data_IF_657103260774
#
_entry.id   IF_657103260774
#
_cell.length_a   1.000
_cell.length_b   1.000
_cell.length_c   1.000
_cell.angle_alpha   90.00
_cell.angle_beta   90.00
_cell.angle_gamma   90.00
#
_symmetry.space_group_name_H-M   'P 1'
#
loop_
_entity.id
_entity.type
_entity.pdbx_description
1 polymer ?
#
# COMPACT_ATOMS: atom_id res chain seq x y z
N UNK A 1 -3.67 -10.19 42.73
CA UNK A 1 -2.32 -10.88 43.21
C UNK A 1 -1.77 -12.10 41.63
N UNK A 2 -1.83 -11.50 40.38
CA UNK A 2 -0.65 -12.30 40.42
C UNK A 2 -0.40 -11.83 38.56
N UNK A 3 0.36 -11.01 38.77
CA UNK A 3 1.10 -10.29 37.40
C UNK A 3 2.05 -11.41 36.56
N UNK A 4 1.31 -11.49 35.13
CA UNK A 4 2.45 -11.75 34.64
C UNK A 4 2.59 -10.88 33.35
N UNK A 5 4.07 -10.65 33.15
CA UNK A 5 4.57 -10.23 32.32
C UNK A 5 5.02 -10.27 31.00
N UNK A 6 4.38 -10.16 29.72
CA UNK A 6 4.92 -10.46 28.78
C UNK A 6 6.47 -10.11 28.59
N UNK A 7 6.99 -11.24 27.73
CA UNK A 7 8.33 -11.60 27.82
C UNK A 7 8.82 -10.79 26.59
N UNK A 8 10.00 -10.02 26.38
CA UNK A 8 10.56 -9.07 25.39
C UNK A 8 11.28 -10.19 24.40
N UNK A 9 10.91 -9.97 23.06
CA UNK A 9 11.12 -10.59 21.77
C UNK A 9 12.70 -9.74 21.41
N UNK A 10 13.62 -10.09 21.28
CA UNK A 10 14.66 -9.32 20.63
C UNK A 10 14.57 -8.05 19.67
N UNK A 11 14.72 -6.70 19.65
CA UNK A 11 14.90 -6.02 18.79
C UNK A 11 16.30 -6.03 18.44
N UNK A 12 16.08 -6.08 16.90
CA UNK A 12 17.56 -6.34 15.98
C UNK A 12 18.08 -4.63 16.36
N UNK A 13 19.16 -5.00 16.94
CA UNK A 13 20.10 -3.91 17.52
C UNK A 13 20.61 -3.36 16.24
N UNK A 14 20.39 -1.73 15.76
CA UNK A 14 20.84 -1.18 15.72
C UNK A 14 22.36 -0.26 16.27
N UNK A 15 23.42 -0.11 16.08
CA UNK A 15 24.36 -0.10 16.47
C UNK A 15 24.72 1.27 16.58
N UNK A 16 24.99 2.06 17.75
CA UNK A 16 25.16 3.04 18.01
C UNK A 16 26.84 3.39 18.28
N UNK A 17 26.95 3.91 16.84
CA UNK A 17 27.91 3.89 16.46
C UNK A 17 27.50 5.48 16.91
N UNK A 18 28.87 6.47 17.73
CA UNK A 18 28.69 8.02 17.67
C UNK A 18 29.76 7.86 16.86
N UNK A 19 29.79 8.97 15.88
CA UNK A 19 30.59 9.49 15.53
C UNK A 19 29.69 10.68 14.74
N UNK A 20 30.73 12.21 14.87
CA UNK A 20 29.73 13.26 14.88
C UNK A 20 29.34 13.03 13.27
N UNK A 21 28.54 13.26 12.84
CA UNK A 21 27.91 13.37 11.36
C UNK A 21 28.22 14.67 10.51
N UNK A 22 29.01 14.88 9.93
CA UNK A 22 30.15 15.38 9.09
C UNK A 22 28.62 16.18 8.19
N UNK A 23 29.41 17.44 7.84
CA UNK A 23 28.46 18.34 6.79
C UNK A 23 28.06 17.80 5.52
N UNK A 24 27.83 16.38 5.26
CA UNK A 24 27.15 15.77 4.02
C UNK A 24 26.12 15.81 3.50
N UNK A 25 25.02 16.71 4.71
CA UNK A 25 23.43 17.27 4.56
C UNK A 25 23.56 18.52 4.84
N UNK A 26 23.78 19.18 4.21
CA UNK A 26 23.95 20.80 4.19
C UNK A 26 23.06 21.28 3.42
N UNK A 27 21.28 20.91 3.65
CA UNK A 27 20.65 21.55 2.68
C UNK A 27 21.03 22.54 1.65
N UNK A 28 20.45 22.48 -0.02
CA UNK A 28 20.57 23.86 -0.61
C UNK A 28 19.53 25.19 0.10
N UNK A 29 20.20 26.50 0.27
CA UNK A 29 19.54 27.81 0.80
C UNK A 29 17.92 27.19 0.20
N UNK A 30 18.01 27.05 -1.05
CA UNK A 30 16.53 26.52 -1.63
C UNK A 30 15.12 25.46 -1.00
N UNK A 31 16.12 24.23 -0.42
CA UNK A 31 15.27 23.51 0.55
C UNK A 31 14.67 23.71 1.14
N UNK A 32 15.20 25.01 2.37
CA UNK A 32 14.78 25.53 3.23
C UNK A 32 13.95 26.34 2.95
N UNK A 33 13.66 27.20 2.83
CA UNK A 33 13.00 27.84 1.25
C UNK A 33 12.05 27.56 1.49
N UNK A 34 11.88 26.59 0.42
CA UNK A 34 10.55 25.53 -0.03
C UNK A 34 10.11 25.18 1.04
N UNK A 35 10.92 24.31 2.04
CA UNK A 35 10.20 23.89 3.14
C UNK A 35 9.44 25.01 4.19
N UNK A 36 10.17 26.19 4.02
CA UNK A 36 9.18 27.76 5.02
C UNK A 36 7.97 28.07 3.79
N UNK A 37 8.29 28.07 3.14
CA UNK A 37 6.89 28.45 2.07
C UNK A 37 5.78 27.67 1.80
N UNK A 38 6.03 26.61 1.70
CA UNK A 38 5.18 25.74 1.73
C UNK A 38 4.42 25.63 3.09
N UNK A 39 5.31 25.39 4.57
CA UNK A 39 4.83 25.18 5.80
C UNK A 39 3.75 26.67 5.72
N UNK A 40 4.20 27.60 5.60
CA UNK A 40 3.55 29.03 5.89
C UNK A 40 2.07 29.83 4.86
N UNK A 41 2.14 28.62 4.11
CA UNK A 41 1.19 28.54 3.19
C UNK A 41 0.43 28.18 3.40
N UNK A 42 0.17 26.69 4.17
CA UNK A 42 -0.81 25.69 4.90
C UNK A 42 -1.67 25.90 5.62
N UNK A 43 -2.91 25.41 6.36
CA UNK A 43 -4.14 26.00 6.81
C UNK A 43 -3.45 25.58 8.48
N UNK A 44 -3.50 26.60 9.65
CA UNK A 44 -3.16 26.51 11.01
C UNK A 44 -2.98 25.31 11.40
N UNK A 45 -4.58 24.39 11.45
CA UNK A 45 -5.04 23.27 11.66
C UNK A 45 -3.59 22.07 11.07
N UNK A 46 -2.99 22.23 9.69
CA UNK A 46 -1.75 21.18 9.25
C UNK A 46 -0.62 21.59 10.06
N UNK A 47 -0.84 23.56 9.80
CA UNK A 47 0.71 23.73 10.42
C UNK A 47 0.50 22.78 12.13
N UNK A 48 -0.13 22.81 12.95
CA UNK A 48 -0.08 22.28 14.10
C UNK A 48 -0.14 21.16 14.08
N UNK A 49 -0.46 20.25 13.21
CA UNK A 49 -0.27 18.86 13.26
C UNK A 49 0.98 18.30 12.53
N UNK A 50 1.45 19.57 11.58
CA UNK A 50 2.81 18.58 11.42
C UNK A 50 3.68 18.80 12.69
N UNK A 51 3.69 20.37 13.22
CA UNK A 51 4.55 21.00 14.48
C UNK A 51 4.35 20.21 15.72
N UNK A 52 3.25 19.29 15.89
CA UNK A 52 3.20 18.17 16.66
C UNK A 52 3.72 16.79 16.33
N UNK A 53 3.54 16.38 15.13
CA UNK A 53 4.09 15.12 14.59
C UNK A 53 5.44 15.22 14.72
N UNK A 54 6.88 16.52 14.50
CA UNK A 54 7.59 16.35 14.36
C UNK A 54 8.35 16.67 15.72
N UNK A 55 7.77 17.46 16.96
CA UNK A 55 8.06 17.37 18.06
C UNK A 55 7.77 15.80 18.88
N UNK A 56 6.99 14.95 18.50
CA UNK A 56 7.24 13.65 18.61
C UNK A 56 8.13 12.65 18.43
N UNK A 57 8.52 13.10 16.93
CA UNK A 57 9.78 12.43 16.15
C UNK A 57 11.33 12.60 16.91
N UNK A 58 11.17 14.14 16.89
CA UNK A 58 12.45 14.64 17.65
C UNK A 58 12.75 13.93 18.94
N UNK A 59 11.53 13.87 19.87
CA UNK A 59 11.31 13.18 20.96
C UNK A 59 11.46 11.19 21.35
N UNK A 60 11.48 10.82 20.42
CA UNK A 60 11.72 9.45 20.46
C UNK A 60 10.82 8.67 21.23
N UNK A 61 9.31 9.66 21.53
CA UNK A 61 8.35 8.95 22.21
C UNK A 61 7.74 8.31 21.08
N UNK A 62 6.71 6.95 21.69
CA UNK A 62 5.51 5.97 21.06
C UNK A 62 4.80 6.67 20.36
N UNK A 63 5.20 6.75 19.15
CA UNK A 63 4.30 7.25 18.08
C UNK A 63 2.46 6.78 18.17
N UNK A 64 2.49 5.36 18.35
CA UNK A 64 1.15 4.93 18.50
C UNK A 64 0.09 5.20 19.59
N UNK A 65 0.54 5.82 20.79
CA UNK A 65 -0.46 5.70 21.94
C UNK A 65 -0.49 7.40 21.40
N UNK A 66 -0.33 8.11 20.58
CA UNK A 66 -0.56 9.75 19.97
C UNK A 66 -1.44 9.30 19.02
N UNK A 67 -1.34 8.89 18.47
CA UNK A 67 -1.94 8.54 16.82
C UNK A 67 -3.41 7.88 17.93
N UNK A 68 -4.05 7.39 18.57
CA UNK A 68 -4.91 6.87 19.06
C UNK A 68 -5.56 8.34 19.80
N UNK A 69 -5.04 9.44 20.61
CA UNK A 69 -5.52 10.20 21.33
C UNK A 69 -5.16 11.86 20.28
N UNK A 70 -5.06 11.38 19.26
CA UNK A 70 -5.13 12.84 18.03
C UNK A 70 -5.68 12.25 17.08
N UNK A 71 -6.15 11.11 16.35
CA UNK A 71 -6.48 10.55 15.23
C UNK A 71 -7.48 11.60 14.57
N UNK A 72 -8.03 12.61 15.45
CA UNK A 72 -8.37 13.53 14.25
C UNK A 72 -7.69 14.24 13.58
N UNK A 73 -6.31 14.36 14.14
CA UNK A 73 -5.17 15.28 13.42
C UNK A 73 -4.66 14.51 12.15
N UNK A 74 -5.30 13.70 11.98
CA UNK A 74 -5.16 12.44 10.27
C UNK A 74 -5.53 13.54 9.45
N UNK A 75 -6.88 14.32 9.73
CA UNK A 75 -7.47 15.53 8.69
C UNK A 75 -7.40 15.91 8.40
N UNK A 76 -6.28 16.46 9.29
CA UNK A 76 -5.06 18.11 9.07
C UNK A 76 -3.77 17.73 8.14
N UNK A 77 -3.87 15.98 7.70
CA UNK A 77 -2.74 15.95 6.42
C UNK A 77 -3.72 15.67 5.10
N UNK A 78 -3.35 16.44 4.50
CA UNK A 78 -4.02 16.93 2.91
C UNK A 78 -2.84 16.46 2.09
N UNK A 79 -2.80 16.79 0.60
CA UNK A 79 -1.65 16.36 -0.13
C UNK A 79 -0.51 17.48 0.06
N UNK A 80 -0.42 18.75 0.29
CA UNK A 80 -0.04 19.68 0.18
C UNK A 80 1.00 19.49 1.69
N UNK A 81 0.45 18.70 2.82
CA UNK A 81 0.91 18.75 3.83
C UNK A 81 1.35 17.44 4.32
N UNK A 82 1.58 16.56 3.58
CA UNK A 82 2.28 15.32 3.55
C UNK A 82 3.27 15.64 2.57
N UNK A 83 3.39 16.38 1.52
CA UNK A 83 4.41 16.97 0.69
C UNK A 83 5.51 17.50 2.02
N UNK A 84 4.67 18.40 2.41
CA UNK A 84 5.75 19.05 3.74
C UNK A 84 6.46 18.26 4.48
N UNK A 85 5.76 17.09 4.68
CA UNK A 85 6.08 16.31 6.26
C UNK A 85 6.94 15.10 5.19
N UNK A 86 7.03 14.71 4.38
CA UNK A 86 8.03 14.37 3.04
C UNK A 86 9.14 15.06 3.45
N UNK A 87 9.49 16.40 2.92
CA UNK A 87 10.41 17.12 3.08
C UNK A 87 11.15 16.77 4.41
N UNK A 88 10.38 17.32 4.98
CA UNK A 88 10.98 17.33 7.10
C UNK A 88 11.50 15.92 7.38
N UNK A 89 10.80 14.78 6.50
CA UNK A 89 11.49 13.65 7.00
C UNK A 89 12.94 13.04 5.86
N UNK A 90 12.79 13.90 5.25
CA UNK A 90 14.21 13.40 4.11
C UNK A 90 15.39 13.61 4.37
N UNK A 91 15.44 14.94 5.55
CA UNK A 91 16.55 15.54 6.23
C UNK A 91 17.02 14.99 7.36
N UNK A 92 16.69 13.50 7.82
CA UNK A 92 16.46 12.24 8.50
C UNK A 92 16.97 11.17 7.78
N UNK A 93 16.41 10.70 6.88
CA UNK A 93 15.18 9.72 6.20
C UNK A 93 15.57 9.33 4.96
N UNK A 94 16.88 9.24 3.91
CA UNK A 94 16.85 9.95 2.75
C UNK A 94 15.93 8.67 1.74
N UNK A 95 15.53 9.51 0.61
CA UNK A 95 15.12 9.05 -0.46
C UNK A 95 16.38 7.89 -0.39
N UNK A 96 15.80 6.66 -1.12
CA UNK A 96 16.36 4.92 -1.33
C UNK A 96 16.48 5.06 -2.93
N UNK A 97 17.87 5.32 -3.59
CA UNK A 97 18.09 5.05 -4.89
C UNK A 97 18.89 4.12 -5.71
N UNK A 98 17.76 3.03 -5.95
CA UNK A 98 18.93 1.47 -5.61
C UNK A 98 18.79 1.19 -7.45
N UNK A 99 18.68 2.26 -8.51
CA UNK A 99 18.72 1.59 -9.61
C UNK A 99 20.02 0.61 -10.77
N UNK A 100 20.72 0.51 -9.71
CA UNK A 100 22.08 -0.26 -10.27
C UNK A 100 21.55 -1.77 -9.59
N UNK A 101 21.24 -2.26 -8.27
CA UNK A 101 20.99 -3.47 -7.91
C UNK A 101 19.73 -3.95 -8.78
N UNK A 102 20.19 -5.61 -8.64
CA UNK A 102 19.55 -6.93 -9.04
C UNK A 102 18.10 -6.55 -8.79
N UNK A 103 17.21 -6.47 -9.97
CA UNK A 103 15.80 -6.44 -9.30
C UNK A 103 15.30 -7.98 -9.99
N UNK A 104 14.47 -8.32 -9.35
CA UNK A 104 13.54 -9.52 -9.74
C UNK A 104 12.32 -9.22 -10.82
N UNK A 105 12.34 -7.68 -11.07
CA UNK A 105 11.44 -7.17 -12.48
C UNK A 105 12.19 -7.12 -13.58
N UNK A 106 11.43 -6.90 -15.09
CA UNK A 106 12.19 -7.24 -16.31
C UNK A 106 12.98 -5.90 -16.26
N UNK A 107 12.89 -4.76 -15.87
CA UNK A 107 14.02 -3.03 -15.59
C UNK A 107 13.54 -2.16 -14.66
N UNK A 108 13.95 -1.13 -14.19
CA UNK A 108 13.82 0.00 -13.69
C UNK A 108 13.68 1.37 -14.47
N UNK A 109 13.64 1.28 -15.30
CA UNK A 109 14.06 2.46 -16.42
C UNK A 109 12.75 3.30 -16.21
N UNK A 110 11.76 3.07 -15.75
CA UNK A 110 10.29 3.75 -15.70
C UNK A 110 10.19 4.44 -14.40
N UNK A 111 11.15 4.33 -13.32
CA UNK A 111 10.83 4.60 -11.95
C UNK A 111 10.13 6.39 -11.65
N UNK A 112 11.34 6.75 -12.35
CA UNK A 112 10.75 8.72 -12.34
C UNK A 112 9.54 8.95 -12.89
N UNK A 113 9.20 8.43 -14.29
CA UNK A 113 7.95 8.53 -14.84
C UNK A 113 6.64 7.69 -14.10
N UNK A 114 6.86 6.72 -12.81
CA UNK A 114 6.09 5.87 -12.09
C UNK A 114 5.64 6.90 -11.36
N UNK A 115 7.07 7.49 -10.48
CA UNK A 115 6.63 8.12 -9.33
C UNK A 115 5.72 9.78 -9.98
N UNK A 116 5.53 10.05 -11.08
CA UNK A 116 5.28 11.22 -11.53
C UNK A 116 3.91 11.11 -11.52
N UNK A 117 3.88 9.98 -12.07
CA UNK A 117 2.20 9.25 -12.02
C UNK A 117 1.40 9.29 -10.81
N UNK A 118 1.63 8.30 -10.31
CA UNK A 118 1.47 8.05 -8.82
C UNK A 118 1.20 9.42 -8.21
N UNK A 119 2.17 10.95 -8.42
CA UNK A 119 1.96 11.83 -7.45
C UNK A 119 0.65 12.80 -8.21
N UNK A 120 0.30 12.59 -9.73
CA UNK A 120 -0.69 13.30 -10.04
C UNK A 120 -2.13 12.59 -9.91
N UNK A 121 -1.44 11.40 -10.40
CA UNK A 121 -3.48 10.18 -10.37
C UNK A 121 -3.75 10.11 -9.31
N UNK A 122 -3.05 9.30 -8.64
CA UNK A 122 -2.75 8.56 -7.10
C UNK A 122 -2.67 6.65 -6.79
N UNK A 123 -2.60 6.34 -8.58
CA UNK A 123 -2.60 5.04 -8.85
C UNK A 123 -1.32 4.84 -10.31
N UNK A 124 -0.51 3.74 -10.20
CA UNK A 124 0.66 3.98 -11.13
C UNK A 124 0.08 1.98 -11.65
N UNK A 125 0.32 1.52 -13.12
CA UNK A 125 0.46 0.48 -13.76
C UNK A 125 1.76 0.25 -14.10
N UNK A 126 2.90 -0.74 -13.25
CA UNK A 126 3.59 -0.90 -13.69
C UNK A 126 4.31 -1.80 -14.78
N UNK A 127 4.78 -1.26 -15.66
CA UNK A 127 4.60 -2.23 -16.98
C UNK A 127 5.68 -3.47 -16.61
N UNK A 128 6.40 -3.18 -15.93
CA UNK A 128 7.46 -4.53 -15.44
C UNK A 128 7.17 -5.60 -14.83
N UNK A 129 6.93 -7.15 -15.57
CA UNK A 129 6.80 -8.18 -14.91
C UNK A 129 7.58 -8.65 -13.77
N UNK A 130 7.11 -9.32 -12.84
CA UNK A 130 8.05 -10.13 -12.02
C UNK A 130 8.46 -11.15 -12.54
N UNK A 131 9.44 -12.13 -12.69
CA UNK A 131 10.29 -13.03 -13.14
C UNK A 131 10.59 -13.91 -11.99
N UNK A 132 10.23 -13.97 -11.12
CA UNK A 132 10.04 -14.85 -10.25
C UNK A 132 8.77 -15.43 -9.77
N UNK A 133 9.14 -17.15 -9.35
CA UNK A 133 8.29 -17.91 -9.05
C UNK A 133 7.96 -17.82 -7.52
N UNK A 134 6.87 -17.83 -7.35
CA UNK A 134 5.84 -17.91 -6.13
C UNK A 134 5.73 -19.30 -5.59
N UNK A 135 5.88 -19.63 -4.15
CA UNK A 135 5.73 -20.88 -3.62
C UNK A 135 4.04 -20.82 -3.44
N UNK A 136 3.36 -21.27 -3.97
CA UNK A 136 2.08 -21.62 -3.49
C UNK A 136 1.35 -22.88 -3.30
N UNK A 137 1.98 -23.97 -3.16
CA UNK A 137 1.94 -25.10 -3.24
C UNK A 137 1.51 -25.27 -1.74
N UNK A 138 2.51 -24.77 -0.38
CA UNK A 138 2.84 -25.50 0.40
C UNK A 138 2.00 -24.28 1.75
N UNK A 139 1.44 -23.20 1.03
CA UNK A 139 0.72 -21.94 1.59
C UNK A 139 -0.62 -22.40 1.97
N UNK A 140 -1.29 -22.31 2.82
CA UNK A 140 -2.74 -22.78 3.59
C UNK A 140 -3.43 -21.28 3.86
N UNK A 141 -4.35 -21.02 2.70
CA UNK A 141 -5.29 -20.17 3.00
C UNK A 141 -6.83 -20.64 3.47
N UNK A 142 -7.60 -19.74 4.30
CA UNK A 142 -8.30 -20.12 5.29
C UNK A 142 -9.65 -18.77 4.70
N UNK A 143 -10.90 -19.28 4.10
CA UNK A 143 -12.14 -18.07 3.89
C UNK A 143 -12.37 -17.23 5.34
N UNK A 144 -12.55 -16.76 5.09
CA UNK A 144 -13.32 -15.38 6.78
C UNK A 144 -14.39 -16.29 7.47
N UNK A 145 -15.33 -17.61 7.41
CA UNK A 145 -15.97 -18.19 7.50
C UNK A 145 -15.28 -19.38 8.06
N UNK A 146 -14.61 -19.17 9.32
CA UNK A 146 -13.94 -19.79 10.36
C UNK A 146 -14.03 -21.42 10.38
N UNK A 147 -15.05 -21.89 10.15
CA UNK A 147 -15.57 -23.19 10.23
C UNK A 147 -15.17 -23.82 8.66
N UNK A 148 -14.68 -23.42 7.48
CA UNK A 148 -13.93 -24.31 6.09
C UNK A 148 -12.70 -24.77 6.31
N UNK A 149 -12.92 -25.81 5.75
CA UNK A 149 -11.43 -26.32 5.96
C UNK A 149 -10.47 -25.58 4.83
N UNK A 150 -8.82 -25.14 5.71
CA UNK A 150 -7.95 -24.59 4.62
C UNK A 150 -7.44 -24.97 3.16
N UNK A 151 -7.34 -24.40 2.23
CA UNK A 151 -6.90 -24.96 0.90
C UNK A 151 -5.78 -24.36 0.65
N UNK A 152 -4.56 -24.92 -0.07
CA UNK A 152 -3.46 -24.93 -0.68
C UNK A 152 -3.36 -23.80 -1.52
N UNK A 153 -2.81 -22.83 -1.61
CA UNK A 153 -2.48 -21.61 -2.86
C UNK A 153 -2.92 -22.48 -4.10
N UNK A 154 -2.14 -23.87 -4.28
CA UNK A 154 -2.08 -24.51 -5.67
C UNK A 154 -3.84 -24.95 -5.85
N UNK A 155 -4.09 -25.67 -4.80
CA UNK A 155 -5.88 -25.88 -5.37
C UNK A 155 -6.52 -24.46 -5.61
N UNK A 156 -6.12 -23.59 -5.02
CA UNK A 156 -7.09 -22.32 -5.23
C UNK A 156 -6.58 -21.68 -6.44
N UNK A 157 -5.34 -21.98 -6.79
CA UNK A 157 -5.14 -21.25 -8.50
C UNK A 157 -5.60 -22.23 -9.62
N UNK A 158 -5.27 -23.45 -9.60
CA UNK A 158 -5.88 -24.53 -9.82
C UNK A 158 -7.53 -24.19 -10.44
N UNK A 159 -8.19 -23.85 -8.83
CA UNK A 159 -9.62 -23.33 -9.14
C UNK A 159 -10.02 -22.18 -9.60
N UNK A 160 -8.91 -21.13 -9.65
CA UNK A 160 -9.04 -20.58 -10.72
C UNK A 160 -8.82 -20.12 -12.19
N UNK A 161 -8.22 -21.25 -12.62
CA UNK A 161 -7.97 -21.31 -13.85
C UNK A 161 -8.69 -22.13 -15.06
N UNK A 162 -9.46 -22.92 -13.58
CA UNK A 162 -10.71 -24.40 -14.54
C UNK A 162 -12.12 -23.26 -14.87
N UNK A 163 -11.95 -21.82 -13.68
CA UNK A 163 -13.19 -21.23 -14.19
C UNK A 163 -14.36 -22.18 -13.50
N UNK A 164 -14.05 -22.09 -12.20
CA UNK A 164 -15.18 -23.17 -11.23
C UNK A 164 -16.15 -22.47 -10.21
N UNK A 165 -16.70 -21.46 -10.30
CA UNK A 165 -17.24 -20.34 -9.30
C UNK A 165 -18.16 -21.34 -8.68
N UNK A 166 -18.41 -22.36 -9.19
CA UNK A 166 -19.86 -22.99 -8.43
C UNK A 166 -19.58 -23.63 -7.09
N UNK A 167 -17.70 -23.85 -6.85
CA UNK A 167 -17.38 -24.75 -5.45
C UNK A 167 -16.97 -23.38 -4.80
N UNK A 168 -16.58 -22.16 -4.90
CA UNK A 168 -15.58 -21.58 -4.23
C UNK A 168 -16.49 -20.01 -4.36
N UNK A 169 -16.43 -19.68 -3.05
CA UNK A 169 -16.73 -17.81 -3.67
C UNK A 169 -16.62 -17.53 -2.11
N UNK A 170 -16.16 -16.08 -2.26
CA UNK A 170 -15.73 -15.10 -1.37
C UNK A 170 -13.97 -14.85 -1.04
N UNK A 171 -13.85 -14.65 -0.22
CA UNK A 171 -12.41 -14.16 -0.22
C UNK A 171 -11.75 -15.13 0.74
N UNK A 172 -10.44 -16.00 0.59
CA UNK A 172 -9.45 -16.68 0.93
C UNK A 172 -8.14 -15.87 1.35
N UNK A 173 -8.01 -15.66 2.35
CA UNK A 173 -7.03 -15.14 2.95
C UNK A 173 -5.48 -15.94 3.75
N UNK A 174 -4.30 -15.84 3.63
CA UNK A 174 -3.57 -16.90 3.77
C UNK A 174 -3.87 -16.67 5.38
N UNK A 175 -3.66 -18.10 6.32
CA UNK A 175 -4.25 -18.21 7.49
C UNK A 175 -3.07 -17.32 8.45
N UNK A 176 -2.00 -17.58 8.23
CA UNK A 176 -0.90 -16.44 8.52
C UNK A 176 0.15 -15.59 7.77
N UNK A 177 -0.51 -14.23 8.23
CA UNK A 177 0.24 -13.28 7.63
C UNK A 177 1.73 -13.14 7.83
N UNK A 178 2.09 -13.16 9.13
CA UNK A 178 3.37 -13.22 9.65
C UNK A 178 4.43 -14.27 9.06
N UNK A 179 3.87 -15.24 8.58
CA UNK A 179 4.21 -16.47 7.60
C UNK A 179 5.11 -15.60 6.43
N UNK A 180 4.04 -15.08 5.18
CA UNK A 180 4.17 -14.61 4.46
C UNK A 180 5.48 -13.07 4.43
N UNK A 181 5.23 -12.43 5.31
CA UNK A 181 6.11 -11.39 5.77
C UNK A 181 7.66 -11.71 6.29
N UNK A 182 7.83 -13.00 6.69
CA UNK A 182 9.03 -13.45 7.11
C UNK A 182 9.75 -14.92 5.56
N UNK A 183 9.00 -14.92 5.04
CA UNK A 183 9.35 -15.90 3.81
C UNK A 183 9.57 -15.33 2.91
N UNK A 184 11.54 -15.44 2.71
CA UNK A 184 12.23 -14.80 1.37
C UNK A 184 11.73 -14.81 -0.04
N UNK A 185 11.13 -15.67 -0.38
CA UNK A 185 10.37 -15.43 -1.29
C UNK A 185 9.68 -13.86 -1.27
N UNK A 186 8.75 -13.78 -0.33
CA UNK A 186 7.92 -12.67 -0.40
C UNK A 186 8.85 -11.44 -0.43
N UNK A 187 9.62 -11.61 0.88
CA UNK A 187 10.26 -10.04 1.43
C UNK A 187 11.50 -9.84 0.24
N UNK A 188 11.73 -10.81 -0.83
CA UNK A 188 12.58 -10.31 -2.17
C UNK A 188 11.90 -9.55 -2.82
N UNK A 189 10.30 -9.60 -2.74
CA UNK A 189 9.54 -8.71 -3.58
C UNK A 189 9.77 -7.45 -3.00
N UNK A 190 8.93 -7.44 -1.76
CA UNK A 190 8.99 -6.71 -1.15
C UNK A 190 9.85 -5.70 -1.00
N UNK A 191 11.31 -6.38 -0.43
CA UNK A 191 12.32 -5.05 -0.79
C UNK A 191 13.03 -5.34 -2.32
N UNK A 192 12.66 -5.66 -3.37
CA UNK A 192 13.15 -5.57 -4.65
C UNK A 192 13.82 -3.93 -4.75
N UNK A 193 14.50 -3.99 -5.41
CA UNK A 193 15.43 -2.50 -5.96
C UNK A 193 14.65 -1.66 -6.70
N UNK A 194 13.72 -2.13 -7.73
CA UNK A 194 12.64 -1.77 -8.46
C UNK A 194 11.51 -0.63 -7.12
N UNK A 195 10.99 -1.59 -6.62
CA UNK A 195 10.00 -1.25 -5.62
C UNK A 195 10.20 -0.29 -4.49
N UNK A 196 11.62 -0.32 -4.17
CA UNK A 196 12.33 0.33 -3.12
C UNK A 196 12.35 1.77 -3.68
N UNK A 197 12.62 1.84 -5.00
CA UNK A 197 13.03 3.00 -5.49
C UNK A 197 12.27 3.95 -5.90
N UNK A 198 10.58 3.22 -6.40
CA UNK A 198 9.26 3.69 -6.54
C UNK A 198 8.60 4.11 -5.44
N UNK A 199 8.52 3.35 -4.28
CA UNK A 199 8.03 3.70 -3.06
C UNK A 199 8.94 5.18 -2.46
N UNK A 200 9.64 4.52 -2.16
CA UNK A 200 10.11 5.90 -1.33
C UNK A 200 11.00 6.90 -2.37
N UNK A 201 10.72 7.02 -3.40
CA UNK A 201 10.13 8.37 -4.57
C UNK A 201 9.04 8.59 -4.05
N UNK A 202 7.95 8.32 -4.49
CA UNK A 202 6.68 8.53 -4.15
C UNK A 202 6.40 8.98 -2.60
N UNK A 203 6.96 8.17 -1.60
CA UNK A 203 7.28 8.45 0.23
C UNK A 203 7.45 9.70 0.64
N UNK A 204 9.04 10.35 -0.65
CA UNK A 204 9.48 11.30 -0.10
C UNK A 204 10.54 11.24 0.73
N UNK A 205 10.54 10.01 1.24
CA UNK A 205 12.10 9.43 2.55
C UNK A 205 11.91 8.03 2.79
N UNK A 206 12.81 7.40 3.23
CA UNK A 206 12.68 6.17 3.60
C UNK A 206 11.91 5.38 3.92
N UNK A 207 11.25 4.28 3.24
CA UNK A 207 10.03 3.54 3.60
C UNK A 207 10.11 2.66 4.94
N UNK A 208 9.01 2.36 5.36
CA UNK A 208 8.76 1.26 6.49
C UNK A 208 7.95 0.28 6.26
N UNK A 209 8.55 -0.80 5.92
CA UNK A 209 7.32 -2.28 5.02
C UNK A 209 6.30 -2.63 6.36
N UNK A 210 5.26 -2.65 6.27
CA UNK A 210 4.15 -2.52 7.54
C UNK A 210 3.32 -4.04 7.65
N UNK A 211 3.47 -4.16 6.02
CA UNK A 211 2.48 -5.53 5.92
C UNK A 211 2.69 -6.27 5.11
N UNK A 212 2.27 -7.44 4.37
CA UNK A 212 2.60 -8.34 3.58
C UNK A 212 1.02 -9.16 3.37
N UNK A 213 0.32 -9.34 2.35
CA UNK A 213 -0.92 -9.69 2.45
C UNK A 213 -0.72 -10.76 1.17
N UNK A 214 -1.69 -11.88 1.79
CA UNK A 214 -1.85 -12.92 0.08
C UNK A 214 -3.54 -13.02 0.47
N UNK A 215 -4.52 -13.16 -0.73
CA UNK A 215 -5.60 -13.54 -0.87
C UNK A 215 -5.96 -14.00 -2.01
N UNK A 216 -6.87 -14.91 -2.16
CA UNK A 216 -7.24 -14.91 -2.96
C UNK A 216 -9.26 -14.45 -3.35
N UNK A 217 -9.58 -13.89 -4.62
CA UNK A 217 -11.24 -13.32 -4.48
C UNK A 217 -11.73 -14.21 -5.79
N UNK A 218 -12.99 -15.01 -4.97
CA UNK A 218 -13.84 -15.69 -6.23
C UNK A 218 -15.08 -15.07 -6.37
N UNK A 219 -15.57 -14.70 -7.77
CA UNK A 219 -16.95 -14.45 -7.80
C UNK A 219 -17.90 -15.39 -6.90
N UNK A 220 -18.68 -14.66 -6.36
CA UNK A 220 -20.30 -15.49 -6.12
C UNK A 220 -20.98 -14.67 -5.51
N UNK A 221 -22.32 -14.82 -5.68
CA UNK A 221 -23.67 -13.88 -4.73
C UNK A 221 -23.49 -13.64 -2.99
N UNK A 222 -22.97 -12.28 -2.28
CA UNK A 222 -22.55 -11.84 -1.63
C UNK A 222 -23.40 -11.35 -0.85
N UNK A 223 -23.85 -10.84 0.07
CA UNK A 223 -24.45 -9.84 0.86
C UNK A 223 -24.16 -8.45 0.80
N UNK A 224 -24.74 -7.75 1.03
CA UNK A 224 -24.74 -6.27 1.19
C UNK A 224 -22.86 -5.98 2.76
N UNK A 225 -23.16 -6.94 3.41
CA UNK A 225 -22.33 -6.65 4.76
C UNK A 225 -20.68 -7.65 4.51
N UNK A 226 -21.10 -8.35 3.22
CA UNK A 226 -20.03 -9.57 2.78
C UNK A 226 -19.43 -9.04 1.96
N UNK A 227 -19.56 -7.61 0.93
CA UNK A 227 -19.39 -7.10 0.14
C UNK A 227 -18.78 -5.94 0.93
N UNK A 228 -18.93 -5.42 1.15
CA UNK A 228 -18.15 -4.34 2.88
C UNK A 228 -16.96 -4.62 3.48
N UNK A 229 -16.86 -5.85 4.28
CA UNK A 229 -16.26 -6.46 4.93
C UNK A 229 -15.11 -6.64 4.00
N UNK A 230 -15.50 -7.44 2.56
CA UNK A 230 -14.53 -7.82 1.65
C UNK A 230 -13.80 -6.62 0.39
N UNK A 231 -14.14 -5.32 1.17
CA UNK A 231 -13.69 -3.89 0.68
C UNK A 231 -14.14 -4.20 -0.93
N UNK A 232 -15.43 -4.74 -1.44
CA UNK A 232 -15.75 -4.28 -2.27
C UNK A 232 -16.72 -3.61 -2.52
N UNK A 233 -16.69 -2.52 -1.93
CA UNK A 233 -17.33 -1.05 -1.72
C UNK A 233 -16.53 0.28 -2.19
N UNK A 234 -16.68 1.03 -2.63
CA UNK A 234 -15.26 2.68 -2.64
C UNK A 234 -14.87 2.67 -1.22
N UNK A 235 -14.10 2.76 -0.79
CA UNK A 235 -13.80 4.04 0.43
C UNK A 235 -11.91 4.27 0.24
N UNK A 236 -11.61 5.27 1.21
CA UNK A 236 -10.59 5.54 1.46
C UNK A 236 -9.91 5.00 2.84
N UNK A 237 -8.53 4.09 2.88
CA UNK A 237 -8.10 3.65 3.44
C UNK A 237 -7.19 4.92 4.30
N UNK A 238 -7.21 5.18 5.52
CA UNK A 238 -6.87 6.04 6.65
C UNK A 238 -6.05 5.45 7.82
N UNK A 239 -4.82 4.34 7.02
CA UNK A 239 -4.16 3.66 7.93
C UNK A 239 -2.89 4.63 8.35
N UNK A 240 -2.20 5.48 7.83
CA UNK A 240 -1.16 5.64 8.26
C UNK A 240 -1.41 7.82 7.91
N UNK A 241 -0.22 8.48 7.92
CA UNK A 241 -0.32 9.93 7.45
C UNK A 241 -0.04 10.04 5.87
N UNK A 242 0.46 9.02 5.29
CA UNK A 242 1.11 9.36 4.01
C UNK A 242 1.90 7.45 3.65
N UNK A 243 0.84 6.98 2.87
CA UNK A 243 1.14 5.20 2.43
C UNK A 243 1.35 5.09 1.10
N UNK A 244 1.47 3.84 0.62
CA UNK A 244 0.94 3.36 -0.60
C UNK A 244 0.84 1.82 -0.28
N UNK A 245 0.50 0.92 -0.85
CA UNK A 245 -0.15 -0.12 -1.41
C UNK A 245 0.33 -0.90 -2.83
N UNK A 246 1.25 -1.78 -2.82
CA UNK A 246 1.57 -2.38 -4.19
C UNK A 246 0.71 -3.63 -4.56
N UNK A 247 -0.08 -3.80 -5.29
CA UNK A 247 -0.91 -4.81 -5.82
C UNK A 247 0.24 -5.82 -6.49
N UNK A 248 -0.05 -6.79 -6.82
CA UNK A 248 0.95 -8.18 -7.85
C UNK A 248 -0.31 -9.37 -7.89
N UNK A 249 -0.78 -9.28 -9.14
CA UNK A 249 -1.28 -10.00 -9.36
C UNK A 249 -0.71 -11.69 -9.71
N UNK A 250 -1.24 -12.16 -9.17
CA UNK A 250 -0.62 -13.74 -9.94
C UNK A 250 -1.21 -14.73 -10.81
N UNK A 251 -2.22 -14.15 -11.09
CA UNK A 251 -3.75 -14.87 -12.07
C UNK A 251 -3.77 -13.89 -13.31
N UNK A 252 -4.00 -13.58 -13.91
CA UNK A 252 -4.41 -12.55 -15.23
C UNK A 252 -5.89 -11.86 -14.65
N UNK A 253 -5.82 -11.11 -14.59
CA UNK A 253 -7.13 -9.90 -14.12
C UNK A 253 -7.84 -9.33 -15.49
N UNK A 254 -9.16 -9.45 -15.75
CA UNK A 254 -9.53 -8.79 -16.49
C UNK A 254 -11.11 -8.13 -15.93
N UNK A 255 -11.60 -7.41 -16.54
CA UNK A 255 -13.08 -6.76 -16.06
C UNK A 255 -14.05 -7.66 -15.56
N UNK A 256 -13.83 -9.13 -15.72
CA UNK A 256 -14.88 -10.05 -15.60
C UNK A 256 -14.54 -10.46 -14.38
N UNK A 257 -13.70 -10.78 -14.21
CA UNK A 257 -12.78 -11.39 -12.35
C UNK A 257 -12.49 -10.94 -11.58
N UNK A 258 -13.05 -9.32 -11.42
CA UNK A 258 -12.86 -8.56 -9.99
C UNK A 258 -11.32 -8.18 -10.04
N UNK A 259 -10.95 -7.27 -10.94
CA UNK A 259 -10.27 -5.59 -11.56
C UNK A 259 -10.18 -4.98 -10.02
N UNK A 260 -9.05 -4.00 -9.88
CA UNK A 260 -9.46 -3.23 -8.98
C UNK A 260 -9.78 -2.22 -9.52
N UNK A 261 -11.01 -1.15 -8.95
CA UNK A 261 -11.21 -0.03 -9.22
C UNK A 261 -10.88 1.28 -8.38
N UNK A 262 -10.36 2.28 -9.49
CA UNK A 262 -9.59 3.44 -8.45
C UNK A 262 -10.72 4.80 -8.99
N UNK A 263 -10.75 5.69 -8.15
CA UNK A 263 -10.62 6.96 -8.55
C UNK A 263 -10.12 7.59 -8.39
N UNK A 264 -9.33 8.00 -10.48
CA UNK A 264 -8.24 9.13 -10.76
C UNK A 264 -8.35 10.40 -9.60
N UNK A 265 -6.94 10.54 -9.22
CA UNK A 265 -6.81 11.98 -8.28
C UNK A 265 -7.37 12.20 -6.79
N UNK A 266 -8.46 11.33 -6.77
CA UNK A 266 -9.15 11.20 -5.67
C UNK A 266 -8.22 11.35 -3.91
N UNK A 267 -6.58 10.66 -4.22
CA UNK A 267 -6.06 11.15 -3.26
C UNK A 267 -5.58 12.47 -2.94
N UNK A 268 -5.92 13.40 -3.98
CA UNK A 268 -5.56 14.78 -3.63
C UNK A 268 -6.96 15.24 -3.47
N UNK A 269 -8.39 14.75 -4.15
CA UNK A 269 -9.93 15.54 -3.95
C UNK A 269 -10.10 14.56 -2.62
N UNK A 270 -9.80 14.42 -1.85
CA UNK A 270 -10.49 13.80 -0.64
C UNK A 270 -11.54 13.64 0.03
N UNK A 271 -12.53 12.49 -0.32
CA UNK A 271 -13.88 12.27 0.61
C UNK A 271 -14.34 13.39 1.55
N UNK A 272 -13.04 13.61 2.65
CA UNK A 272 -13.48 14.36 3.71
C UNK A 272 -13.76 16.07 3.17
N UNK A 273 -13.10 16.20 2.04
CA UNK A 273 -13.53 17.96 1.18
C UNK A 273 -14.52 17.78 1.14
N UNK A 274 -15.67 16.72 0.42
CA UNK A 274 -16.75 16.42 0.42
C UNK A 274 -17.68 15.91 1.74
N UNK A 275 -17.42 16.49 2.80
CA UNK A 275 -17.85 16.01 4.18
C UNK A 275 -18.03 14.69 4.27
N UNK A 276 -17.29 13.99 3.34
CA UNK A 276 -17.73 12.35 4.35
C UNK A 276 -16.17 11.81 4.90
N UNK A 277 -16.99 10.95 5.85
CA UNK A 277 -15.64 10.68 6.87
C UNK A 277 -14.60 9.68 5.95
N UNK A 278 -13.23 9.35 6.05
CA UNK A 278 -12.55 8.48 5.73
C UNK A 278 -13.13 7.09 5.52
N UNK A 279 -12.78 6.36 5.59
CA UNK A 279 -13.28 4.71 5.30
C UNK A 279 -14.85 4.39 5.53
N UNK A 280 -15.81 5.84 5.45
CA UNK A 280 -17.11 5.63 4.42
C UNK A 280 -17.18 4.57 3.41
N UNK A 281 -17.97 3.82 3.69
CA UNK A 281 -18.08 2.73 2.30
C UNK A 281 -19.32 3.23 1.38
N UNK A 282 -18.92 4.07 0.34
CA UNK A 282 -19.61 4.17 -0.48
C UNK A 282 -20.15 3.13 -1.94
N UNK A 283 -21.62 3.35 -2.39
CA UNK A 283 -21.85 3.01 -3.85
C UNK A 283 -21.19 3.47 -5.28
N UNK A 284 -21.78 2.71 -6.44
CA UNK A 284 -20.81 3.15 -7.49
C UNK A 284 -21.72 4.30 -7.64
N UNK A 285 -23.02 4.38 -7.48
CA UNK A 285 -23.39 5.69 -7.73
C UNK A 285 -23.39 6.82 -6.70
N UNK A 286 -23.15 6.63 -5.77
CA UNK A 286 -22.59 7.74 -5.17
C UNK A 286 -21.04 8.17 -4.96
N UNK A 287 -20.21 7.20 -5.38
CA UNK A 287 -18.96 7.69 -6.01
C UNK A 287 -18.83 8.51 -7.30
N UNK A 288 -19.20 8.43 -8.27
CA UNK A 288 -19.56 8.91 -9.23
C UNK A 288 -20.23 9.50 -9.29
N UNK A 289 -21.11 9.81 -8.91
CA UNK A 289 -21.75 11.27 -8.03
C UNK A 289 -21.34 12.54 -7.78
N UNK A 290 -19.89 12.01 -6.81
CA UNK A 290 -19.25 12.78 -6.50
C UNK A 290 -17.77 13.13 -7.54
N UNK A 291 -17.70 12.28 -8.31
CA UNK A 291 -16.13 12.50 -9.26
C UNK A 291 -16.35 12.31 -10.57
N UNK A 292 -17.24 11.92 -11.06
CA UNK A 292 -17.46 11.47 -12.38
C UNK A 292 -17.16 10.83 -13.04
N UNK A 293 -18.10 9.48 -14.12
CA UNK A 293 -17.69 8.35 -14.62
C UNK A 293 -16.18 8.67 -15.55
N UNK A 294 -15.79 10.14 -15.66
CA UNK A 294 -14.17 10.30 -16.55
C UNK A 294 -13.38 9.76 -15.03
N UNK A 295 -13.34 9.74 -14.15
CA UNK A 295 -12.36 9.49 -12.73
C UNK A 295 -12.43 8.30 -12.97
N UNK A 296 -13.34 6.74 -13.39
CA UNK A 296 -12.99 6.00 -12.84
C UNK A 296 -12.28 4.91 -13.67
N UNK A 297 -11.23 4.28 -13.09
CA UNK A 297 -10.66 3.53 -13.96
C UNK A 297 -10.63 2.27 -13.49
N UNK A 298 -10.67 0.80 -14.06
CA UNK A 298 -10.30 -0.40 -13.63
C UNK A 298 -9.03 -1.02 -14.43
N UNK A 299 -8.48 -1.55 -13.40
CA UNK A 299 -7.39 -2.17 -13.73
C UNK A 299 -7.10 -3.61 -13.58
N UNK A 300 -6.82 -3.55 -15.52
CA UNK A 300 -6.39 -4.70 -15.78
C UNK A 300 -4.93 -5.39 -15.74
N UNK A 301 -4.42 -6.76 -15.19
CA UNK A 301 -3.23 -7.07 -15.63
C UNK A 301 -3.03 -8.41 -15.92
N UNK A 302 -2.34 -9.03 -17.19
CA UNK A 302 -1.86 -10.79 -16.98
C UNK A 302 -1.08 -10.66 -16.19
N UNK A 303 -1.11 -11.96 -15.30
CA UNK A 303 -0.42 -12.61 -14.42
C UNK A 303 1.39 -12.70 -15.26
N UNK A 304 2.09 -13.15 -14.01
CA UNK A 304 3.28 -13.90 -14.51
C UNK A 304 3.14 -15.25 -15.31
N UNK A 305 2.17 -16.35 -14.34
CA UNK A 305 1.79 -17.29 -14.60
C UNK A 305 1.28 -17.82 -16.25
N UNK A 306 2.13 -17.17 -16.95
CA UNK A 306 1.92 -17.54 -18.60
C UNK A 306 2.86 -19.06 -19.00
N UNK A 307 2.08 -20.07 -18.47
CA UNK A 307 2.11 -21.31 -19.11
C UNK A 307 0.24 -21.84 -18.76
N UNK A 308 -0.69 -21.74 -19.74
CA UNK A 308 -0.77 -22.36 -21.02
C UNK A 308 -1.57 -21.30 -22.01
N UNK A 309 -1.63 -22.00 -23.22
CA UNK A 309 -2.05 -21.23 -24.43
C UNK A 309 -3.63 -20.34 -24.68
N UNK A 310 -3.97 -19.54 -24.29
CA UNK A 310 -5.04 -18.69 -25.08
C UNK A 310 -5.27 -20.08 -26.23
N UNK A 311 -6.09 -20.84 -26.21
CA UNK A 311 -7.12 -21.70 -27.18
C UNK A 311 -8.03 -20.75 -27.62
N UNK A 312 -8.04 -20.05 -28.26
CA UNK A 312 -9.52 -18.95 -28.62
C UNK A 312 -10.78 -19.27 -28.68
N UNK A 313 -11.86 -18.31 -28.30
CA UNK A 313 -13.22 -18.40 -29.16
C UNK A 313 -13.56 -16.79 -29.52
N UNK A 314 -13.51 -16.54 -30.48
CA UNK A 314 -14.58 -15.51 -30.96
C UNK A 314 -15.54 -16.66 -31.87
N UNK A 315 -16.50 -15.31 -32.43
CA UNK A 315 -17.29 -14.86 -31.70
C UNK A 315 -18.68 -15.19 -30.61
#
# INVERSE_FOLDING_TARGET
>A
MNSRSPVAGDHLFFNKGSEPMNDAYAFSTSFEEDASNLYNSLPRKSQRAIKRLMDFELSNTHGFLLRRKRFKEMYAFDWQTRRLLSMLLQTKYPVIKEEELPTIFENQSDVADTVSILEKNGYAISANKLTAKLPMDELQFQSKDKTSQSLSGKVLLEAMEQNNPDKLAGTYWLKDQNTAAQMPEFARIAFDPYILSVVSGYLGCTPIHVQTNLWFSFAGEQDHKTLSRNAQFFHQDKEFVKFIKVFIYLNDVTTENGPHCYIEGSHIDELNQHGIPYSTRLSDEQVLGIYGEDKLRIVEGGSWYHHFRRYGCGP
#
